data_IF_727664551450
#
_entry.id   IF_727664551450
#
_cell.length_a   1.000
_cell.length_b   1.000
_cell.length_c   1.000
_cell.angle_alpha   90.00
_cell.angle_beta   90.00
_cell.angle_gamma   90.00
#
_symmetry.space_group_name_H-M   'P 1'
#
loop_
_entity.id
_entity.type
_entity.pdbx_description
1 polymer ?
#
# COMPACT_ATOMS: atom_id res chain seq x y z
N UNK A 1 60.27 5.56 38.01
CA UNK A 1 60.08 6.18 36.38
C UNK A 1 59.70 5.15 35.86
N UNK A 2 58.14 5.06 35.99
CA UNK A 2 56.88 4.36 35.27
C UNK A 2 56.58 4.87 34.48
N UNK A 3 56.49 4.50 32.91
CA UNK A 3 55.65 5.37 31.62
C UNK A 3 54.52 4.55 31.66
N UNK A 4 53.19 4.73 32.20
CA UNK A 4 52.04 4.45 31.33
C UNK A 4 51.91 4.89 30.20
N UNK A 5 51.55 3.91 29.60
CA UNK A 5 50.73 4.38 27.88
C UNK A 5 49.89 4.43 28.02
N UNK A 6 48.75 5.21 27.64
CA UNK A 6 46.94 5.24 27.52
C UNK A 6 46.59 4.63 26.22
N UNK A 7 46.13 3.67 26.01
CA UNK A 7 45.92 3.40 24.40
C UNK A 7 44.47 3.98 24.61
N UNK A 8 44.52 5.18 23.39
CA UNK A 8 43.02 5.68 23.04
C UNK A 8 42.23 4.12 21.91
N UNK A 9 41.01 4.31 22.32
CA UNK A 9 40.09 2.74 21.63
C UNK A 9 39.37 4.01 20.91
N UNK A 10 40.20 4.40 19.73
CA UNK A 10 39.37 4.62 18.46
C UNK A 10 37.65 3.91 18.26
N UNK A 11 36.21 4.14 19.01
CA UNK A 11 35.48 3.52 18.48
C UNK A 11 35.14 3.86 16.70
N UNK A 12 35.01 3.16 15.65
CA UNK A 12 34.47 3.85 14.72
C UNK A 12 33.48 3.36 14.23
N UNK A 13 32.14 5.05 14.45
CA UNK A 13 31.24 4.71 14.38
C UNK A 13 30.72 4.47 12.89
N UNK A 14 30.27 3.57 12.16
CA UNK A 14 29.63 2.93 11.17
C UNK A 14 28.12 3.71 10.93
N UNK A 15 28.76 5.44 10.07
CA UNK A 15 27.12 5.59 9.66
C UNK A 15 26.31 4.53 8.94
N UNK A 16 25.56 4.18 8.64
CA UNK A 16 25.40 3.10 7.90
C UNK A 16 24.37 4.68 6.72
N UNK A 17 25.26 4.84 5.89
CA UNK A 17 24.27 5.81 4.66
C UNK A 17 23.08 5.58 4.72
N UNK A 18 22.77 6.80 4.50
CA UNK A 18 21.07 6.79 4.07
C UNK A 18 21.03 6.41 2.54
N UNK A 19 19.74 5.38 1.93
CA UNK A 19 19.76 5.03 0.39
C UNK A 19 20.13 6.67 0.24
N UNK A 20 20.94 6.46 -1.49
CA UNK A 20 21.03 7.19 -2.56
C UNK A 20 20.29 7.18 -3.50
N UNK A 21 19.66 8.12 -4.47
CA UNK A 21 18.79 8.28 -5.56
C UNK A 21 20.04 7.62 -6.81
N UNK A 22 19.41 6.12 -7.30
CA UNK A 22 20.21 5.98 -7.92
C UNK A 22 19.34 6.04 -9.51
N UNK A 23 19.60 6.85 -10.66
CA UNK A 23 19.03 7.11 -12.11
C UNK A 23 19.38 5.54 -12.65
N UNK A 24 18.61 4.98 -12.89
CA UNK A 24 19.13 3.56 -14.03
C UNK A 24 17.66 2.35 -14.48
N UNK A 25 17.99 2.32 -15.83
CA UNK A 25 16.57 1.52 -15.84
C UNK A 25 16.23 0.49 -14.83
N UNK A 26 15.07 1.00 -14.01
CA UNK A 26 14.09 -0.54 -13.26
C UNK A 26 13.55 -1.41 -13.81
N UNK A 27 12.95 -1.36 -14.97
CA UNK A 27 12.21 -2.45 -15.52
C UNK A 27 12.02 -1.78 -16.83
N UNK A 28 10.71 -2.77 -17.11
CA UNK A 28 10.06 -2.35 -18.85
C UNK A 28 8.97 -2.54 -19.28
N UNK A 29 8.36 -1.96 -20.28
CA UNK A 29 7.06 -1.96 -20.64
C UNK A 29 6.52 -3.21 -21.61
N UNK A 30 5.52 -3.80 -20.72
CA UNK A 30 4.87 -5.39 -21.64
C UNK A 30 3.58 -5.06 -22.11
N UNK A 31 3.48 -4.67 -24.01
CA UNK A 31 2.56 -3.89 -24.65
C UNK A 31 1.59 -5.32 -25.38
N UNK A 32 0.75 -5.45 -24.65
CA UNK A 32 -0.06 -6.49 -24.86
C UNK A 32 -1.57 -6.01 -26.24
N UNK A 33 -1.54 -4.93 -25.79
CA UNK A 33 -2.66 -4.35 -26.50
C UNK A 33 -2.71 -2.86 -26.95
N UNK A 34 -2.90 -2.42 -28.17
CA UNK A 34 -2.73 -1.14 -28.58
C UNK A 34 -3.01 0.14 -27.75
N UNK A 35 -4.55 -0.44 -26.67
CA UNK A 35 -5.33 0.63 -26.00
C UNK A 35 -4.01 1.09 -25.09
N UNK A 36 -3.31 0.28 -24.83
CA UNK A 36 -1.74 0.66 -23.70
C UNK A 36 -1.31 2.00 -24.06
N UNK A 37 -1.25 2.30 -25.70
CA UNK A 37 -0.32 3.08 -26.03
C UNK A 37 -1.21 4.81 -25.69
N UNK A 38 -2.57 4.87 -25.53
CA UNK A 38 -2.86 6.01 -24.54
C UNK A 38 -2.54 6.49 -23.51
N UNK A 39 -1.83 5.34 -22.70
CA UNK A 39 -1.95 5.50 -20.86
C UNK A 39 -0.33 5.83 -21.51
N UNK A 40 0.21 5.11 -21.75
CA UNK A 40 1.98 4.65 -21.53
C UNK A 40 2.80 5.35 -22.43
N UNK A 41 2.92 6.54 -22.63
CA UNK A 41 4.12 7.11 -23.62
C UNK A 41 5.44 6.24 -24.18
N UNK A 42 5.43 6.04 -25.83
CA UNK A 42 6.34 5.49 -26.19
C UNK A 42 7.77 4.80 -25.74
N UNK A 43 7.91 6.09 -25.40
CA UNK A 43 9.43 6.19 -24.84
C UNK A 43 9.85 6.49 -23.41
N UNK A 44 8.56 6.31 -22.31
CA UNK A 44 8.06 6.17 -21.26
C UNK A 44 9.31 4.70 -20.44
N UNK A 45 9.84 5.15 -19.26
CA UNK A 45 11.39 4.71 -18.46
C UNK A 45 10.41 4.26 -17.23
N UNK A 46 10.81 3.40 -16.60
CA UNK A 46 10.69 3.18 -15.00
C UNK A 46 11.94 3.27 -14.52
N UNK A 47 11.87 4.38 -13.41
CA UNK A 47 12.90 4.77 -12.93
C UNK A 47 12.94 4.67 -11.40
N UNK A 48 14.38 3.22 -10.84
CA UNK A 48 14.43 3.00 -9.76
C UNK A 48 14.71 4.59 -8.92
N UNK A 49 14.25 4.82 -8.02
CA UNK A 49 14.40 6.35 -7.13
C UNK A 49 14.95 6.25 -5.70
N UNK A 50 14.69 5.18 -5.09
CA UNK A 50 15.11 4.93 -3.64
C UNK A 50 15.31 3.51 -3.79
N UNK A 51 16.37 2.94 -2.93
CA UNK A 51 16.34 1.10 -2.50
C UNK A 51 17.12 1.47 -1.32
N UNK A 52 16.98 0.43 -0.66
CA UNK A 52 17.67 -0.50 0.91
C UNK A 52 16.88 -0.12 1.73
N UNK A 53 15.92 -0.58 1.16
CA UNK A 53 14.20 -0.84 2.10
C UNK A 53 14.16 -2.86 2.23
N UNK A 54 13.31 -2.44 3.53
CA UNK A 54 13.41 -4.07 4.12
C UNK A 54 11.73 -4.69 3.06
N UNK A 55 10.95 -3.85 3.14
CA UNK A 55 9.45 -4.04 2.05
C UNK A 55 8.36 -2.78 2.54
N UNK A 56 9.01 -2.05 1.54
CA UNK A 56 8.26 -0.71 1.43
C UNK A 56 6.54 -1.48 0.97
N UNK A 57 5.43 -0.01 1.27
CA UNK A 57 4.55 -0.46 1.63
C UNK A 57 3.31 0.58 1.65
N UNK A 58 2.10 0.55 1.05
CA UNK A 58 1.14 1.73 1.54
C UNK A 58 1.26 3.02 0.55
N UNK A 59 1.79 2.99 -0.34
CA UNK A 59 2.86 4.24 -0.32
C UNK A 59 1.34 5.45 -0.60
N UNK A 60 1.71 6.95 -0.67
CA UNK A 60 0.88 7.84 -0.65
C UNK A 60 1.48 9.27 -1.11
N UNK A 61 0.84 10.05 -2.01
CA UNK A 61 1.32 11.35 -2.17
C UNK A 61 0.74 12.24 -1.62
N UNK A 62 1.23 13.06 -0.60
CA UNK A 62 1.23 14.31 0.26
C UNK A 62 1.42 15.30 -0.71
N UNK A 63 -0.05 16.20 -1.13
CA UNK A 63 0.21 17.73 -1.67
C UNK A 63 1.32 18.60 -1.85
N UNK A 64 1.51 18.49 -0.99
CA UNK A 64 2.86 19.53 -0.51
C UNK A 64 3.91 18.94 -1.18
N UNK A 65 4.11 18.13 -1.98
CA UNK A 65 5.07 18.02 -2.88
C UNK A 65 5.97 16.33 -2.69
N UNK A 66 5.69 15.46 -1.60
CA UNK A 66 6.21 14.42 -1.42
C UNK A 66 5.70 12.90 -0.81
N UNK A 67 6.13 11.77 -1.46
CA UNK A 67 5.63 10.84 -1.11
C UNK A 67 6.09 10.07 0.58
N UNK A 68 5.15 9.71 1.32
CA UNK A 68 4.57 8.60 2.34
C UNK A 68 4.90 7.50 1.86
N UNK A 69 5.53 6.16 2.46
CA UNK A 69 5.14 5.06 2.84
C UNK A 69 5.85 3.99 3.97
N UNK A 70 5.12 3.30 4.31
CA UNK A 70 5.74 2.20 5.22
C UNK A 70 6.84 1.34 4.86
N UNK A 71 7.47 1.45 6.01
CA UNK A 71 9.11 0.41 5.72
C UNK A 71 8.57 -0.47 7.31
N UNK A 72 7.39 -1.84 6.41
CA UNK A 72 6.88 -2.28 7.19
C UNK A 72 7.74 -3.22 8.67
N UNK A 73 9.16 -3.72 8.07
CA UNK A 73 9.67 -4.90 8.99
C UNK A 73 10.48 -3.46 10.10
N UNK A 74 10.89 -2.44 9.51
CA UNK A 74 11.26 -1.24 10.25
C UNK A 74 10.14 -0.28 11.57
N UNK A 75 9.22 -0.69 11.20
CA UNK A 75 7.84 0.22 12.31
C UNK A 75 7.96 1.38 11.80
N UNK A 76 8.01 1.66 10.39
CA UNK A 76 8.37 3.20 10.40
C UNK A 76 7.69 3.93 9.25
N UNK A 77 7.13 4.61 9.31
CA UNK A 77 6.74 5.67 7.99
C UNK A 77 7.78 6.50 7.23
N UNK A 78 8.46 5.80 6.21
CA UNK A 78 9.42 7.09 5.73
C UNK A 78 8.80 8.53 4.56
N UNK A 79 9.51 8.80 4.48
CA UNK A 79 9.14 10.08 3.19
C UNK A 79 10.15 10.55 2.23
N UNK A 80 10.14 10.24 0.97
CA UNK A 80 10.59 10.40 -0.09
C UNK A 80 10.71 11.65 -0.62
N UNK A 81 10.92 12.99 -1.09
CA UNK A 81 11.06 14.22 -1.84
C UNK A 81 11.32 13.56 -3.20
N UNK A 82 11.14 14.15 -4.35
CA UNK A 82 11.58 13.79 -5.51
C UNK A 82 13.30 15.03 -5.55
N UNK A 83 13.84 13.94 -6.25
CA UNK A 83 15.39 14.37 -6.13
C UNK A 83 16.41 14.86 -5.02
N UNK A 84 15.46 14.26 -3.50
CA UNK A 84 16.13 14.21 -2.16
C UNK A 84 16.46 12.99 -1.36
N UNK A 85 16.72 13.07 -0.50
CA UNK A 85 16.93 11.95 0.18
C UNK A 85 15.65 11.07 0.81
N UNK A 86 15.48 9.73 1.42
CA UNK A 86 14.29 9.71 2.05
C UNK A 86 14.75 9.62 3.48
N UNK A 87 13.70 9.96 3.88
CA UNK A 87 13.91 10.38 5.74
C UNK A 87 12.52 10.05 6.54
N UNK A 88 12.98 9.48 7.79
CA UNK A 88 12.02 9.23 8.36
C UNK A 88 10.77 10.08 8.81
N UNK A 89 9.49 10.05 8.71
CA UNK A 89 8.43 10.83 8.67
C UNK A 89 7.87 10.49 10.27
N UNK A 90 7.27 10.00 10.58
CA UNK A 90 7.19 8.80 11.39
C UNK A 90 7.65 7.70 12.42
N UNK A 91 8.71 8.01 13.21
CA UNK A 91 9.43 6.48 13.93
C UNK A 91 8.67 5.78 14.77
N UNK A 92 9.48 4.36 15.02
CA UNK A 92 8.89 3.12 15.82
C UNK A 92 8.32 3.90 17.22
N UNK A 93 8.63 4.68 17.59
CA UNK A 93 7.71 4.84 18.73
C UNK A 93 5.88 5.34 18.87
N UNK A 94 5.90 5.20 17.54
CA UNK A 94 4.46 5.77 17.34
C UNK A 94 4.02 3.99 17.35
N UNK A 95 4.81 3.28 17.07
CA UNK A 95 4.17 1.76 17.04
C UNK A 95 3.99 1.21 17.65
N UNK A 96 5.04 1.25 19.21
CA UNK A 96 5.25 0.78 20.20
C UNK A 96 4.31 0.42 21.38
N UNK A 97 2.93 -0.60 20.28
CA UNK A 97 2.41 -1.06 21.61
C UNK A 97 3.02 -2.47 22.10
N UNK A 98 2.57 -2.88 23.19
CA UNK A 98 3.29 -4.41 23.43
C UNK A 98 2.44 -5.77 22.42
N UNK A 99 1.54 -5.05 21.53
CA UNK A 99 1.13 -5.90 20.56
C UNK A 99 1.82 -5.93 19.35
N UNK A 100 1.59 -4.59 18.76
CA UNK A 100 3.20 -4.20 17.69
C UNK A 100 4.57 -5.04 17.91
N UNK A 101 4.62 -5.22 19.61
CA UNK A 101 6.35 -5.72 19.60
C UNK A 101 6.19 -7.22 19.69
N UNK A 102 4.89 -7.74 19.39
CA UNK A 102 5.01 -9.25 19.15
C UNK A 102 4.17 -10.09 17.96
N UNK A 103 3.85 -8.63 16.72
CA UNK A 103 3.37 -9.21 15.93
C UNK A 103 3.86 -9.94 14.59
N UNK A 104 3.23 -10.54 13.88
CA UNK A 104 4.26 -11.06 12.44
C UNK A 104 4.48 -10.27 11.71
N UNK A 105 4.16 -8.61 11.20
CA UNK A 105 4.65 -7.59 10.59
C UNK A 105 4.28 -6.10 11.69
N UNK A 106 5.03 -5.57 12.28
CA UNK A 106 4.87 -4.63 12.96
C UNK A 106 4.49 -3.57 12.25
N UNK A 107 4.07 -2.28 12.87
CA UNK A 107 4.05 -0.97 12.33
C UNK A 107 3.13 -0.77 11.37
N UNK A 108 2.90 0.10 10.35
CA UNK A 108 2.02 0.81 9.41
C UNK A 108 2.26 -0.55 8.15
N UNK A 109 0.77 -0.52 7.58
CA UNK A 109 1.08 -1.02 6.10
C UNK A 109 0.43 0.67 5.09
N UNK A 110 -0.63 0.00 4.79
CA UNK A 110 -1.51 1.07 4.28
C UNK A 110 -1.71 2.70 4.42
N UNK A 111 -1.51 3.51 3.63
CA UNK A 111 -1.90 5.03 3.78
C UNK A 111 -2.45 5.63 2.91
N UNK A 112 -3.26 6.43 3.29
CA UNK A 112 -4.25 7.42 2.64
C UNK A 112 -4.19 9.08 3.17
N UNK A 113 -4.67 9.93 2.35
CA UNK A 113 -5.25 11.28 2.98
C UNK A 113 -6.46 11.36 3.34
N UNK A 114 -6.89 12.26 4.27
CA UNK A 114 -8.32 12.23 4.55
C UNK A 114 -8.31 13.77 3.42
N UNK A 115 -10.06 14.32 3.75
CA UNK A 115 -10.21 15.28 3.04
C UNK A 115 -9.91 16.69 3.89
N UNK A 116 -8.93 16.52 4.55
CA UNK A 116 -8.62 17.87 5.59
C UNK A 116 -6.85 17.47 5.43
N UNK A 117 -6.41 16.60 4.56
CA UNK A 117 -4.75 16.11 3.93
C UNK A 117 -4.36 15.72 5.27
N UNK A 118 -4.73 14.79 6.08
CA UNK A 118 -4.49 14.36 7.22
C UNK A 118 -4.25 12.54 7.09
N UNK A 119 -2.89 12.17 7.34
CA UNK A 119 -2.94 11.17 7.22
C UNK A 119 -3.69 9.48 7.70
N UNK A 120 -4.11 8.76 7.14
CA UNK A 120 -4.84 7.71 8.02
C UNK A 120 -4.16 6.66 7.37
N UNK A 121 -3.71 5.64 8.31
CA UNK A 121 -2.70 4.38 8.60
C UNK A 121 -3.34 3.10 8.94
N UNK A 122 -3.11 2.08 8.24
CA UNK A 122 -3.80 1.01 8.54
C UNK A 122 -2.55 0.45 9.28
N UNK A 123 -2.51 0.99 10.73
CA UNK A 123 -2.08 0.53 11.92
C UNK A 123 -1.57 -1.06 12.30
N UNK A 124 -1.08 -1.93 11.36
CA UNK A 124 -1.48 -3.21 11.08
C UNK A 124 -0.87 -4.19 12.53
N UNK A 125 0.14 -3.64 13.10
CA UNK A 125 0.90 -4.48 13.86
C UNK A 125 0.19 -4.40 15.39
N UNK A 126 -0.63 -2.92 15.37
CA UNK A 126 -1.34 -2.58 16.94
C UNK A 126 -2.99 -2.75 16.55
N UNK A 127 -3.08 -3.63 15.05
CA UNK A 127 -4.58 -3.80 14.66
C UNK A 127 -5.62 -3.17 14.90
N UNK A 128 -5.35 -1.97 14.39
CA UNK A 128 -6.34 -0.47 14.35
C UNK A 128 -6.32 0.46 13.04
N UNK A 129 -7.39 1.29 12.87
CA UNK A 129 -6.96 1.66 11.61
C UNK A 129 -6.98 3.54 12.71
N UNK A 130 -5.73 4.08 12.67
CA UNK A 130 -5.58 5.47 12.96
C UNK A 130 -5.45 6.43 12.02
N UNK A 131 -5.23 7.67 12.59
CA UNK A 131 -5.24 9.29 12.08
C UNK A 131 -4.21 10.20 12.70
N UNK A 132 -3.08 10.40 11.83
CA UNK A 132 -2.36 11.77 12.54
C UNK A 132 -2.64 12.64 12.29
N UNK A 133 -3.10 13.44 13.56
CA UNK A 133 -3.63 14.79 14.01
C UNK A 133 -2.84 15.58 13.53
N UNK A 134 -3.00 17.04 13.88
CA UNK A 134 -2.06 18.02 13.27
C UNK A 134 -1.30 18.83 14.32
N UNK A 135 -1.87 18.54 15.76
CA UNK A 135 -0.55 18.31 16.67
C UNK A 135 0.36 16.65 16.99
N UNK A 136 0.13 16.09 16.01
CA UNK A 136 1.17 15.01 15.74
C UNK A 136 0.57 13.81 16.76
N UNK A 137 -0.57 13.81 17.70
CA UNK A 137 -1.04 12.89 18.02
C UNK A 137 -1.46 11.85 17.17
N UNK A 138 -1.95 10.77 17.62
CA UNK A 138 -2.42 9.44 16.44
C UNK A 138 -4.21 8.90 17.17
N UNK A 139 -4.83 9.57 16.39
CA UNK A 139 -6.64 8.92 16.94
C UNK A 139 -6.83 7.48 16.27
N UNK A 140 -7.41 6.91 17.30
CA UNK A 140 -7.68 5.53 16.60
C UNK A 140 -9.19 6.01 16.41
N UNK A 141 -9.37 5.34 15.00
CA UNK A 141 -11.25 5.87 14.48
C UNK A 141 -12.11 4.16 14.40
N UNK A 142 -10.52 3.29 14.57
CA UNK A 142 -11.43 1.86 15.12
C UNK A 142 -10.59 0.71 15.38
N UNK A 143 -10.84 -0.02 16.07
CA UNK A 143 -10.06 -0.93 16.45
C UNK A 143 -10.39 -2.70 16.43
N UNK A 144 -12.23 -2.34 16.36
CA UNK A 144 -12.96 -3.65 16.41
C UNK A 144 -14.14 -3.85 16.11
N UNK A 145 -14.66 -5.26 15.68
CA UNK A 145 -15.82 -5.01 14.85
C UNK A 145 -16.87 -6.29 15.76
N UNK A 146 -17.64 -5.67 16.55
CA UNK A 146 -19.04 -6.27 17.10
C UNK A 146 -17.74 -6.76 18.50
N UNK A 147 -17.16 -5.80 19.14
CA UNK A 147 -16.16 -6.18 20.51
C UNK A 147 -15.02 -7.23 20.18
N UNK A 148 -14.78 -7.88 19.01
CA UNK A 148 -13.45 -8.44 18.25
C UNK A 148 -12.19 -7.23 17.76
N UNK A 149 -11.40 -7.83 18.06
CA UNK A 149 -10.23 -7.20 17.28
C UNK A 149 -9.88 -7.72 15.93
N UNK A 150 -10.01 -6.44 15.34
CA UNK A 150 -9.69 -6.64 13.76
C UNK A 150 -8.34 -7.60 13.92
N UNK A 151 -8.02 -8.46 12.57
CA UNK A 151 -6.85 -9.23 12.36
C UNK A 151 -5.44 -8.11 12.32
N UNK A 152 -5.64 -7.77 10.96
CA UNK A 152 -4.50 -6.89 10.70
C UNK A 152 -4.56 -5.99 9.31
N UNK A 153 -5.52 -4.51 9.62
CA UNK A 153 -5.87 -3.95 8.77
C UNK A 153 -4.71 -3.46 7.74
N UNK A 154 -4.89 -3.62 6.22
CA UNK A 154 -4.04 -4.19 5.59
C UNK A 154 -4.03 -2.48 4.62
N UNK A 155 -4.72 -2.40 3.73
CA UNK A 155 -4.85 -1.47 2.50
C UNK A 155 -6.44 -0.66 3.07
N UNK A 156 -6.13 0.88 2.43
CA UNK A 156 -7.16 1.52 2.75
C UNK A 156 -7.61 2.86 1.26
N UNK A 157 -8.83 2.74 1.91
CA UNK A 157 -9.29 4.37 0.55
C UNK A 157 -10.75 4.65 0.92
N UNK A 158 -10.77 6.13 1.28
CA UNK A 158 -11.64 7.35 1.22
C UNK A 158 -12.72 7.08 0.09
N UNK A 159 -13.87 7.29 0.48
CA UNK A 159 -14.86 7.64 -0.63
C UNK A 159 -15.03 8.83 -0.44
N UNK A 160 -15.81 9.49 -1.74
CA UNK A 160 -15.70 11.07 -1.43
C UNK A 160 -16.78 11.55 -0.66
N UNK A 161 -17.88 10.37 0.05
CA UNK A 161 -18.59 10.86 1.48
C UNK A 161 -18.05 11.20 2.49
N UNK A 162 -16.23 10.88 2.45
CA UNK A 162 -15.44 10.52 3.98
C UNK A 162 -15.82 9.64 4.30
N UNK A 163 -16.59 8.42 4.07
CA UNK A 163 -16.66 7.02 4.42
C UNK A 163 -15.19 6.49 3.91
N UNK A 164 -14.50 5.65 5.28
CA UNK A 164 -13.55 5.35 4.53
C UNK A 164 -13.59 3.61 4.40
N UNK A 165 -13.17 3.15 3.19
CA UNK A 165 -13.16 1.42 3.12
C UNK A 165 -11.65 0.86 3.65
N UNK A 166 -11.59 -0.26 4.07
CA UNK A 166 -10.22 -0.87 4.41
C UNK A 166 -10.28 -2.69 4.29
N UNK A 167 -9.34 -3.34 4.18
CA UNK A 167 -8.95 -4.46 4.23
C UNK A 167 -8.74 -5.10 5.21
N UNK A 168 -8.89 -6.35 5.83
CA UNK A 168 -8.07 -6.73 7.22
C UNK A 168 -8.06 -8.79 7.37
N UNK A 169 -7.05 -8.75 6.00
CA UNK A 169 -6.20 -10.30 6.37
C UNK A 169 -5.79 -10.39 7.43
N UNK A 170 -5.17 -11.58 7.80
CA UNK A 170 -4.54 -11.73 9.11
C UNK A 170 -2.84 -11.92 9.14
N UNK A 171 -2.40 -10.99 7.93
CA UNK A 171 -0.49 -10.96 7.51
C UNK A 171 0.12 -10.48 9.29
N UNK A 172 -0.45 -9.53 9.74
CA UNK A 172 0.50 -9.08 10.48
C UNK A 172 0.42 -9.83 12.26
N UNK A 173 -0.55 -10.94 12.17
CA UNK A 173 -0.77 -11.94 13.40
C UNK A 173 0.34 -12.97 12.87
N UNK A 174 1.19 -13.11 13.73
CA UNK A 174 2.77 -14.13 13.97
C UNK A 174 2.05 -15.77 13.18
N UNK A 175 1.18 -16.00 13.60
CA UNK A 175 0.68 -17.45 12.87
C UNK A 175 -0.71 -17.42 11.84
N UNK A 176 -0.95 -15.82 11.26
CA UNK A 176 -1.65 -15.53 10.71
C UNK A 176 -3.24 -16.27 10.71
N UNK A 177 -3.59 -16.94 9.79
CA UNK A 177 -5.49 -17.57 10.11
C UNK A 177 -5.07 -18.62 11.66
N UNK A 178 -4.25 -19.05 11.85
CA UNK A 178 -3.93 -20.24 13.34
C UNK A 178 -3.71 -19.48 14.23
N UNK A 179 -3.22 -17.80 14.12
CA UNK A 179 -2.81 -17.14 15.08
C UNK A 179 -3.61 -17.10 16.45
N UNK A 180 -3.75 -17.55 17.52
CA UNK A 180 -4.66 -17.82 18.73
C UNK A 180 -5.22 -16.59 19.02
N UNK A 181 -4.70 -15.67 18.60
CA UNK A 181 -5.33 -13.95 18.89
C UNK A 181 -5.87 -13.41 17.81
N UNK A 182 -6.20 -14.40 16.66
CA UNK A 182 -7.37 -13.97 15.58
C UNK A 182 -8.87 -14.10 15.98
N UNK A 183 -9.21 -13.21 16.23
CA UNK A 183 -10.71 -13.00 16.83
C UNK A 183 -11.74 -13.07 16.20
N UNK A 184 -11.77 -12.71 14.92
CA UNK A 184 -13.00 -12.78 13.49
C UNK A 184 -12.46 -13.86 13.18
N UNK A 185 -13.02 -14.59 12.98
CA UNK A 185 -13.10 -15.99 12.33
C UNK A 185 -12.92 -15.91 10.62
N UNK A 186 -12.86 -14.93 10.16
CA UNK A 186 -13.01 -14.13 8.71
C UNK A 186 -11.95 -13.15 8.34
N UNK A 187 -11.11 -13.27 7.32
CA UNK A 187 -10.94 -11.54 6.75
C UNK A 187 -11.77 -10.87 6.27
N UNK A 188 -11.66 -9.75 6.69
CA UNK A 188 -13.09 -8.85 6.17
C UNK A 188 -12.55 -7.72 5.11
N UNK A 189 -13.33 -7.35 4.39
CA UNK A 189 -13.80 -5.65 4.14
C UNK A 189 -14.57 -4.93 4.84
N UNK A 190 -13.87 -3.59 5.29
CA UNK A 190 -14.75 -3.01 6.23
C UNK A 190 -15.31 -1.59 5.97
N UNK A 191 -16.20 -1.17 6.68
CA UNK A 191 -16.38 0.61 5.72
C UNK A 191 -16.54 1.00 7.40
N UNK A 192 -15.66 2.08 7.32
CA UNK A 192 -16.22 3.04 8.50
C UNK A 192 -17.02 4.47 8.21
N UNK A 193 -17.70 4.90 8.92
CA UNK A 193 -19.17 6.06 8.56
C UNK A 193 -19.48 6.50 9.78
N UNK A 194 -19.29 7.67 10.27
CA UNK A 194 -19.75 8.41 11.19
C UNK A 194 -19.74 7.63 12.80
N UNK A 195 -18.19 7.08 12.52
CA UNK A 195 -18.08 6.36 14.01
C UNK A 195 -18.22 5.05 13.63
N UNK A 196 -18.85 4.44 13.16
CA UNK A 196 -19.38 3.05 12.61
C UNK A 196 -18.69 2.24 11.93
N UNK A 197 -18.61 0.87 12.29
CA UNK A 197 -17.79 0.08 11.78
C UNK A 197 -18.78 -0.85 11.30
N UNK A 198 -18.48 -1.17 9.85
CA UNK A 198 -19.75 -2.32 8.97
C UNK A 198 -19.12 -3.09 8.53
N UNK A 199 -19.14 -4.36 8.15
CA UNK A 199 -18.35 -5.48 7.54
C UNK A 199 -19.46 -5.76 6.07
N UNK A 200 -18.23 -5.44 5.38
CA UNK A 200 -18.77 -5.34 3.99
C UNK A 200 -18.96 -6.81 2.76
N UNK A 201 -17.74 -7.16 3.24
CA UNK A 201 -16.65 -8.52 2.51
C UNK A 201 -16.42 -9.63 3.52
N UNK A 202 -17.02 -10.90 3.47
CA UNK A 202 -16.11 -12.12 4.13
C UNK A 202 -16.23 -13.34 3.83
N UNK A 203 -16.05 -12.79 2.44
CA UNK A 203 -15.64 -14.61 1.72
C UNK A 203 -14.18 -14.39 0.69
N UNK A 204 -13.74 -13.41 1.01
CA UNK A 204 -12.06 -13.33 0.74
C UNK A 204 -11.22 -14.39 1.94
N UNK A 205 -10.41 -14.94 1.33
CA UNK A 205 -9.13 -15.41 2.57
C UNK A 205 -8.52 -14.56 2.56
N UNK A 206 -7.62 -13.41 1.85
CA UNK A 206 -6.75 -12.63 1.95
C UNK A 206 -7.29 -11.30 1.17
N UNK A 207 -7.90 -10.77 1.29
CA UNK A 207 -7.97 -9.31 0.95
C UNK A 207 -7.46 -7.99 1.24
N UNK A 208 -6.38 -7.83 0.14
CA UNK A 208 -5.32 -6.74 0.16
C UNK A 208 -5.86 -5.74 -0.29
N UNK A 209 -4.94 -5.39 -1.21
CA UNK A 209 -5.21 -3.84 -2.20
C UNK A 209 -6.55 -3.87 -2.52
N UNK A 210 -7.32 -2.32 -2.40
CA UNK A 210 -8.37 -1.61 -3.25
C UNK A 210 -8.11 -0.48 -3.49
N UNK A 211 -9.29 -0.54 -4.51
CA UNK A 211 -9.51 1.23 -5.08
C UNK A 211 -11.04 1.25 -5.50
N UNK A 212 -11.50 2.58 -5.60
CA UNK A 212 -12.67 3.01 -6.44
C UNK A 212 -12.89 3.22 -7.82
N UNK A 213 -13.69 2.82 -8.57
CA UNK A 213 -13.49 3.22 -10.15
C UNK A 213 -14.14 5.26 -10.14
N UNK A 214 -13.58 6.09 -11.02
CA UNK A 214 -13.57 7.32 -10.75
C UNK A 214 -15.23 7.85 -10.52
N UNK A 215 -16.38 7.07 -10.58
CA UNK A 215 -17.56 7.75 -10.58
C UNK A 215 -17.69 6.90 -9.05
N UNK A 216 -17.15 6.29 -8.43
CA UNK A 216 -17.24 5.37 -7.30
C UNK A 216 -18.25 4.09 -7.09
N UNK A 217 -18.84 3.73 -8.42
CA UNK A 217 -19.89 2.93 -8.61
C UNK A 217 -19.42 1.43 -8.11
N UNK A 218 -17.94 1.48 -8.27
CA UNK A 218 -17.45 0.18 -8.30
C UNK A 218 -16.30 0.52 -7.07
N UNK A 219 -16.05 -1.02 -6.60
CA UNK A 219 -15.13 -1.31 -5.46
C UNK A 219 -14.71 -2.37 -6.14
N UNK A 220 -13.18 -2.35 -6.39
CA UNK A 220 -12.47 -3.21 -6.75
C UNK A 220 -11.55 -3.84 -5.27
N UNK A 221 -11.34 -4.75 -4.79
CA UNK A 221 -10.74 -5.71 -4.06
C UNK A 221 -9.88 -6.73 -5.15
N UNK A 222 -8.78 -6.93 -4.49
CA UNK A 222 -8.19 -8.03 -4.68
C UNK A 222 -8.03 -9.22 -3.52
N UNK A 223 -7.73 -10.27 -3.92
CA UNK A 223 -7.46 -11.63 -2.91
C UNK A 223 -6.08 -12.08 -3.35
N UNK A 224 -5.29 -11.86 -2.43
CA UNK A 224 -3.82 -12.60 -2.65
C UNK A 224 -3.71 -14.26 -2.77
N UNK A 225 -4.75 -14.75 -1.90
CA UNK A 225 -4.19 -16.14 -1.96
C UNK A 225 -5.52 -16.92 -1.05
N UNK A 226 -5.46 -18.09 -1.28
CA UNK A 226 -5.02 -19.27 -2.59
C UNK A 226 -5.40 -19.14 -3.59
N UNK A 227 -6.73 -17.99 -3.71
CA UNK A 227 -6.90 -18.13 -4.92
C UNK A 227 -6.37 -16.02 -5.26
N UNK A 228 -5.93 -16.12 -6.41
CA UNK A 228 -5.40 -14.99 -6.63
C UNK A 228 -6.11 -14.02 -7.53
N UNK A 229 -6.94 -13.14 -7.19
CA UNK A 229 -8.18 -12.81 -8.04
C UNK A 229 -8.32 -10.70 -7.56
N UNK A 230 -8.61 -10.67 -8.70
CA UNK A 230 -9.12 -8.87 -8.47
C UNK A 230 -10.87 -9.00 -8.35
N UNK A 231 -11.66 -9.04 -7.68
CA UNK A 231 -12.98 -8.51 -7.76
C UNK A 231 -13.37 -7.30 -7.80
N UNK A 232 -14.61 -7.19 -8.26
CA UNK A 232 -15.53 -5.98 -8.38
C UNK A 232 -16.75 -6.52 -7.68
N UNK A 233 -17.03 -4.96 -6.86
CA UNK A 233 -18.62 -4.58 -6.16
C UNK A 233 -19.27 -3.70 -6.16
N UNK A 234 -20.28 -3.39 -6.95
CA UNK A 234 -20.93 -2.73 -6.93
C UNK A 234 -21.20 -2.15 -5.91
N UNK A 235 -21.10 -0.41 -5.73
CA UNK A 235 -21.23 0.63 -4.57
C UNK A 235 -22.88 0.75 -4.17
N UNK A 236 -23.69 0.53 -3.49
CA UNK A 236 -24.81 0.74 -3.08
C UNK A 236 -24.88 2.37 -2.12
N UNK A 237 -26.14 3.06 -3.16
CA UNK A 237 -26.54 4.10 -2.30
C UNK A 237 -25.81 4.68 -0.58
N UNK A 238 -26.29 3.66 0.00
CA UNK A 238 -26.00 3.43 1.41
C UNK A 238 -24.24 3.30 1.73
N UNK A 239 -23.88 3.34 0.96
CA UNK A 239 -22.10 2.74 1.04
C UNK A 239 -21.69 1.37 1.13
N UNK A 240 -22.65 0.27 1.37
CA UNK A 240 -22.68 -1.11 1.25
C UNK A 240 -22.49 -1.69 -0.15
N UNK A 241 -22.05 -2.66 0.15
CA UNK A 241 -21.56 -3.70 -1.45
C UNK A 241 -22.69 -4.57 -1.61
N UNK A 242 -22.73 -4.51 -3.29
CA UNK A 242 -23.73 -5.93 -3.92
C UNK A 242 -22.76 -6.63 -3.83
N UNK A 243 -23.48 -7.92 -4.58
CA UNK A 243 -22.67 -9.02 -4.51
C UNK A 243 -21.18 -8.55 -5.36
N UNK A 244 -20.11 -9.70 -5.66
CA UNK A 244 -18.86 -9.59 -5.76
C UNK A 244 -18.85 -10.62 -7.21
N UNK A 245 -17.99 -9.68 -8.42
CA UNK A 245 -17.88 -10.49 -9.42
C UNK A 245 -16.48 -10.57 -9.52
N UNK A 246 -15.75 -11.40 -10.29
CA UNK A 246 -14.60 -12.08 -10.53
C UNK A 246 -14.07 -10.73 -11.56
N UNK A 247 -13.05 -9.76 -11.37
CA UNK A 247 -13.04 -9.00 -12.53
C UNK A 247 -11.81 -9.70 -13.73
N UNK A 248 -10.90 -10.13 -12.76
CA UNK A 248 -9.73 -11.00 -13.28
C UNK A 248 -9.75 -11.90 -12.08
N UNK A 249 -9.07 -13.46 -13.18
CA UNK A 249 -8.90 -14.39 -12.35
C UNK A 249 -7.09 -14.47 -12.54
N UNK A 250 -6.41 -14.81 -11.87
CA UNK A 250 -4.93 -15.06 -12.17
C UNK A 250 -4.48 -16.56 -11.71
N UNK A 251 -5.24 -17.39 -11.51
CA UNK A 251 -4.72 -18.81 -11.02
C UNK A 251 -4.29 -19.64 -12.18
N UNK A 252 -4.61 -19.07 -13.37
CA UNK A 252 -3.72 -19.89 -14.20
C UNK A 252 -2.43 -18.80 -15.25
N UNK A 253 -2.33 -17.61 -14.19
CA UNK A 253 -0.54 -16.98 -15.14
C UNK A 253 0.44 -17.76 -13.66
N UNK A 254 1.39 -17.77 -14.55
CA UNK A 254 2.47 -18.74 -13.61
C UNK A 254 2.89 -17.05 -13.24
N UNK A 255 3.90 -17.47 -12.14
CA UNK A 255 4.64 -16.31 -11.58
C UNK A 255 4.42 -16.00 -9.48
N UNK A 256 5.43 -15.73 -9.05
CA UNK A 256 5.78 -15.85 -7.31
C UNK A 256 4.76 -14.72 -7.10
N UNK A 257 4.47 -13.49 -7.65
CA UNK A 257 3.90 -12.29 -7.09
C UNK A 257 2.60 -12.33 -7.45
N UNK A 258 2.04 -12.19 -5.87
CA UNK A 258 0.42 -12.31 -5.59
C UNK A 258 -0.20 -10.79 -6.12
N UNK A 259 -1.37 -10.64 -6.10
CA UNK A 259 -2.24 -9.62 -5.89
C UNK A 259 -1.81 -8.95 -4.44
N UNK A 260 -1.76 -7.68 -4.38
CA UNK A 260 -1.34 -6.89 -3.42
C UNK A 260 -2.01 -5.67 -3.46
N UNK A 261 -1.02 -4.21 -4.25
CA UNK A 261 -1.62 -2.80 -3.73
C UNK A 261 -2.27 -2.65 -5.24
N UNK A 262 -3.16 -1.93 -5.11
CA UNK A 262 -4.14 -1.49 -6.57
C UNK A 262 -4.50 0.07 -6.45
N UNK A 263 -4.36 0.75 -7.59
CA UNK A 263 -4.66 2.05 -7.56
C UNK A 263 -5.58 2.42 -9.66
N UNK A 264 -6.42 3.24 -9.58
CA UNK A 264 -7.18 3.57 -10.72
C UNK A 264 -6.83 4.62 -11.27
N UNK A 265 -6.77 5.47 -12.28
CA UNK A 265 -6.86 6.36 -13.08
C UNK A 265 -8.26 7.20 -13.34
N UNK A 266 -8.38 8.33 -14.03
CA UNK A 266 -9.39 9.20 -14.23
C UNK A 266 -10.49 8.59 -14.97
N UNK A 267 -9.57 7.89 -16.24
CA UNK A 267 -10.28 7.25 -16.97
C UNK A 267 -10.53 5.69 -16.61
N UNK A 268 -10.51 5.21 -15.42
CA UNK A 268 -11.15 3.88 -14.96
C UNK A 268 -10.20 2.75 -15.10
N UNK A 269 -8.95 2.99 -15.59
CA UNK A 269 -7.60 1.73 -15.74
C UNK A 269 -7.50 1.57 -14.64
N UNK A 270 -7.39 0.62 -14.26
CA UNK A 270 -6.89 -0.54 -12.77
C UNK A 270 -5.22 -0.52 -12.93
N UNK A 271 -4.84 -0.17 -12.41
CA UNK A 271 -3.39 -0.70 -12.08
C UNK A 271 -3.22 -1.27 -10.79
N UNK A 272 -2.67 -2.76 -10.84
CA UNK A 272 -2.40 -3.87 -9.89
C UNK A 272 -1.35 -4.67 -9.92
N UNK A 273 -0.80 -4.34 -8.48
CA UNK A 273 0.21 -5.78 -8.57
C UNK A 273 0.07 -7.18 -8.83
N UNK A 274 0.63 -8.08 -9.59
CA UNK A 274 0.68 -9.28 -9.89
C UNK A 274 1.81 -9.86 -10.26
N UNK A 275 2.08 -10.93 -11.13
CA UNK A 275 2.85 -12.13 -11.07
C UNK A 275 4.13 -10.95 -12.28
N UNK A 276 4.99 -10.41 -11.81
CA UNK A 276 5.96 -9.90 -12.72
C UNK A 276 6.08 -8.33 -12.73
N UNK A 277 4.98 -7.48 -11.90
CA UNK A 277 5.11 -6.08 -12.02
C UNK A 277 3.68 -5.57 -11.58
N UNK A 278 3.87 -4.22 -12.25
CA UNK A 278 2.12 -3.69 -12.14
C UNK A 278 1.05 -3.71 -13.31
N UNK A 279 0.21 -4.88 -13.56
CA UNK A 279 -0.39 -5.11 -14.75
C UNK A 279 -1.60 -3.96 -14.29
N UNK A 280 -1.63 -3.44 -16.29
CA UNK A 280 -3.27 -2.71 -16.73
C UNK A 280 -3.84 -3.21 -17.13
N UNK A 281 -5.39 -2.96 -16.55
CA UNK A 281 -6.79 -3.11 -17.07
C UNK A 281 -7.30 -1.60 -17.56
N UNK A 282 -8.23 -2.29 -18.91
CA UNK A 282 -8.99 -1.76 -19.15
C UNK A 282 -10.59 -1.67 -18.16
N UNK A 283 -11.11 -0.80 -17.69
CA UNK A 283 -12.48 -0.42 -17.25
C UNK A 283 -13.07 -1.87 -17.63
N UNK A 284 -13.08 -2.91 -18.33
CA UNK A 284 -13.61 -3.71 -18.82
C UNK A 284 -13.34 -5.27 -18.37
N UNK A 285 -12.27 -5.23 -17.99
CA UNK A 285 -10.79 -6.01 -17.14
C UNK A 285 -10.11 -6.90 -18.23
N UNK A 286 -9.63 -5.88 -19.58
CA UNK A 286 -9.10 -6.29 -20.56
C UNK A 286 -7.61 -5.66 -19.86
N UNK A 287 -6.64 -7.14 -20.38
CA UNK A 287 -4.91 -6.56 -19.81
C UNK A 287 -4.43 -6.59 -20.57
N UNK A 288 -3.89 -5.17 -20.55
CA UNK A 288 -3.51 -4.13 -21.89
C UNK A 288 -1.80 -4.16 -21.85
N UNK A 289 -1.27 -4.48 -20.62
CA UNK A 289 0.30 -4.91 -20.56
C UNK A 289 0.71 -4.56 -19.01
N UNK A 290 2.14 -4.73 -18.95
CA UNK A 290 2.34 -4.64 -17.54
C UNK A 290 4.21 -3.99 -17.55
N UNK A 291 3.70 -3.21 -16.06
CA UNK A 291 4.96 -2.46 -15.65
C UNK A 291 5.97 -3.82 -15.64
N UNK A 292 7.11 -4.36 -15.93
CA UNK A 292 7.97 -5.20 -15.81
C UNK A 292 9.32 -4.79 -14.79
N UNK A 293 9.01 -5.53 -13.40
CA UNK A 293 10.31 -5.00 -12.50
C UNK A 293 11.00 -6.15 -11.94
N UNK A 294 12.04 -6.46 -12.09
CA UNK A 294 12.74 -7.57 -11.09
C UNK A 294 12.41 -7.89 -9.77
N UNK A 295 12.39 -6.92 -8.87
CA UNK A 295 11.64 -7.13 -7.57
C UNK A 295 9.94 -7.35 -7.29
N UNK A 296 9.52 -7.78 -6.32
CA UNK A 296 7.98 -8.27 -6.34
C UNK A 296 7.23 -6.75 -5.90
N UNK A 297 6.71 -6.40 -6.48
CA UNK A 297 5.75 -5.21 -6.41
C UNK A 297 4.76 -5.49 -5.21
N UNK A 298 4.79 -4.39 -4.12
CA UNK A 298 3.85 -4.30 -3.25
C UNK A 298 2.74 -3.61 -3.31
N UNK A 299 2.99 -2.31 -3.70
CA UNK A 299 1.63 -1.35 -3.81
C UNK A 299 2.09 -0.10 -4.68
N UNK A 300 1.48 0.83 -4.95
CA UNK A 300 1.46 1.59 -6.05
C UNK A 300 0.57 3.09 -5.80
N UNK A 301 1.21 4.23 -5.75
CA UNK A 301 0.47 5.63 -6.05
C UNK A 301 0.77 6.43 -6.57
N UNK A 302 -0.12 7.59 -7.14
CA UNK A 302 -0.61 8.35 -7.86
C UNK A 302 0.16 9.67 -7.44
N UNK A 303 1.66 10.49 -7.95
CA UNK A 303 2.27 11.86 -7.09
C UNK A 303 2.19 12.43 -8.56
N UNK A 304 3.21 13.52 -8.14
CA UNK A 304 3.21 14.67 -8.85
C UNK A 304 2.42 15.94 -8.49
N UNK A 305 2.35 16.94 -9.25
CA UNK A 305 1.63 17.97 -9.68
C UNK A 305 0.68 17.95 -10.01
N UNK A 306 0.81 17.01 -11.63
CA UNK A 306 -0.32 16.63 -12.84
C UNK A 306 -0.96 15.16 -12.46
N UNK A 307 -0.22 14.79 -11.40
CA UNK A 307 -1.36 13.32 -11.08
C UNK A 307 -0.68 12.17 -11.78
N UNK A 308 0.43 12.28 -12.54
CA UNK A 308 0.74 11.39 -14.06
C UNK A 308 1.58 10.46 -13.59
N UNK A 309 2.41 10.79 -12.64
CA UNK A 309 3.49 10.10 -12.18
C UNK A 309 3.06 8.59 -11.31
N UNK A 310 3.06 7.42 -11.57
CA UNK A 310 2.51 6.37 -10.60
C UNK A 310 3.91 6.08 -10.00
N UNK A 311 4.02 5.88 -8.73
CA UNK A 311 5.29 5.54 -7.75
C UNK A 311 4.76 4.55 -7.18
N UNK A 312 5.57 3.00 -6.89
CA UNK A 312 5.79 1.79 -7.14
C UNK A 312 6.12 1.43 -6.35
N UNK A 313 6.10 0.36 -4.81
CA UNK A 313 6.73 0.08 -3.73
C UNK A 313 7.61 -1.60 -4.27
N UNK A 314 8.39 -1.57 -3.81
CA UNK A 314 8.65 -3.21 -4.35
C UNK A 314 9.75 -3.95 -3.07
N UNK A 315 10.31 -4.99 -3.51
CA UNK A 315 10.70 -5.43 -2.33
C UNK A 315 11.93 -4.49 -1.30
N UNK A 316 12.84 -4.41 -1.88
CA UNK A 316 13.60 -3.60 -1.33
C UNK A 316 14.19 -1.59 -2.05
N UNK A 317 12.99 -1.18 -2.83
CA UNK A 317 13.12 -0.18 -3.67
C UNK A 317 11.77 1.07 -3.82
N UNK A 318 11.84 1.70 -4.37
CA UNK A 318 11.25 2.76 -4.44
C UNK A 318 11.03 3.24 -6.12
N UNK A 319 10.13 2.54 -7.25
CA UNK A 319 9.96 3.28 -8.33
C UNK A 319 9.22 4.39 -9.11
N UNK A 320 9.31 5.17 -9.95
CA UNK A 320 8.71 5.62 -10.89
C UNK A 320 8.27 5.69 -12.51
N UNK A 321 7.05 5.99 -13.12
CA UNK A 321 6.83 6.17 -14.25
C UNK A 321 6.02 7.45 -14.04
N UNK A 322 6.68 8.67 -15.49
CA UNK A 322 5.45 9.08 -15.65
C UNK A 322 4.25 8.73 -16.88
N UNK A 323 3.14 8.61 -16.80
CA UNK A 323 2.40 8.25 -17.70
C UNK A 323 1.24 9.63 -17.97
N UNK A 324 0.48 9.31 -18.90
CA UNK A 324 -0.64 10.01 -19.87
C UNK A 324 -1.73 10.47 -19.38
N UNK A 325 -1.98 9.65 -18.74
CA UNK A 325 -3.39 9.66 -17.81
C UNK A 325 -3.08 9.98 -16.56
N UNK A 326 -3.57 10.90 -15.73
CA UNK A 326 -4.12 11.39 -14.12
C UNK A 326 -4.69 10.46 -13.35
N UNK A 327 -3.83 9.85 -12.00
CA UNK A 327 -5.04 8.94 -11.50
C UNK A 327 -5.36 9.76 -10.50
N UNK A 328 -6.21 8.88 -9.60
CA UNK A 328 -7.19 9.17 -8.42
C UNK A 328 -6.53 9.06 -7.53
N UNK A 329 -6.53 10.18 -6.48
CA UNK A 329 -5.79 10.78 -5.32
C UNK A 329 -6.81 10.82 -4.50
N UNK A 330 -5.63 11.00 -3.37
CA UNK A 330 -6.75 10.76 -1.80
C UNK A 330 -7.20 12.64 -1.90
#
# INVERSE_FOLDING_TARGET
MRICLLSSLVIAVTVLGSPQPQTGGGGSVERLDPELDAIIPAHAMIEKVASGFKWPEGPVWVHSGFLLFSEIPSAVIDKWIPGGKVTTYLGPAAFTLEEAATAGEPGSNGLTLDKQGRLTICDQGNRRITRLERDGHLTVLADRYQGKRFNSPNDLVYKSDGSLYFTDPPYGLPKEDKDPKKELPFSGVFRIAGGKVTLLVKDLTHPNGLAFSPDEQYLYVDNSEPQRLYMRYKVKPDGTLGPGTVFYDLASTPGENNPDGMKVDQNGNMYATGPGGIWIFSPEGKHLGTLKLSEITSNCAWGDSDGKTLYITASTSLYRIHLKIAGIRP
#
